data_IF_290645276867
#
_entry.id   IF_290645276867
#
_cell.length_a   1.000
_cell.length_b   1.000
_cell.length_c   1.000
_cell.angle_alpha   90.00
_cell.angle_beta   90.00
_cell.angle_gamma   90.00
#
_symmetry.space_group_name_H-M   'P 1'
#
loop_
_entity.id
_entity.type
_entity.pdbx_description
1 polymer ?
#
# COMPACT_ATOMS: atom_id res chain seq x y z
N UNK A 1 24.01 82.89 -39.07
CA UNK A 1 23.69 83.31 -37.86
C UNK A 1 22.86 82.46 -37.06
N UNK A 2 22.63 81.30 -36.68
CA UNK A 2 21.71 80.60 -35.42
C UNK A 2 22.22 79.30 -35.90
N UNK A 3 22.43 78.12 -35.12
CA UNK A 3 23.11 76.98 -34.67
C UNK A 3 21.88 76.44 -34.42
N UNK A 4 21.64 75.50 -35.03
CA UNK A 4 20.63 74.59 -35.19
C UNK A 4 21.44 72.73 -34.49
N UNK A 5 20.83 72.43 -32.70
CA UNK A 5 21.22 71.40 -32.27
C UNK A 5 20.58 70.77 -32.12
N UNK A 6 20.97 69.37 -33.13
CA UNK A 6 20.40 68.08 -33.05
C UNK A 6 20.06 67.64 -31.75
N UNK A 7 19.08 67.25 -31.54
CA UNK A 7 18.90 66.84 -30.52
C UNK A 7 18.94 64.91 -30.52
N UNK A 8 19.71 64.65 -30.18
CA UNK A 8 19.57 63.02 -30.17
C UNK A 8 18.97 62.35 -29.14
N UNK A 9 17.77 61.28 -29.69
CA UNK A 9 17.50 60.83 -28.56
C UNK A 9 17.29 59.08 -28.08
N UNK A 10 18.11 59.24 -27.47
CA UNK A 10 18.34 57.76 -27.13
C UNK A 10 17.45 56.82 -26.73
N UNK A 11 16.99 55.86 -27.95
CA UNK A 11 16.34 54.91 -27.71
C UNK A 11 16.52 53.53 -26.64
N UNK A 12 16.59 53.58 -25.34
CA UNK A 12 17.03 52.53 -24.40
C UNK A 12 15.52 51.47 -24.98
N UNK A 13 16.32 50.45 -25.27
CA UNK A 13 15.68 49.47 -25.73
C UNK A 13 15.81 48.14 -24.45
N UNK A 14 14.67 48.67 -23.58
CA UNK A 14 14.93 47.23 -22.09
C UNK A 14 14.65 46.42 -23.14
N UNK A 15 15.33 45.29 -23.09
CA UNK A 15 15.38 43.83 -23.66
C UNK A 15 15.13 43.21 -21.74
N UNK A 16 13.64 42.68 -21.88
CA UNK A 16 12.79 41.86 -20.77
C UNK A 16 13.95 40.55 -21.08
N UNK A 17 14.94 40.51 -20.50
CA UNK A 17 15.35 39.16 -20.24
C UNK A 17 13.94 38.33 -19.64
N UNK A 18 13.01 37.21 -20.21
CA UNK A 18 12.23 36.78 -19.70
C UNK A 18 13.18 35.70 -19.40
N UNK A 19 13.37 35.07 -17.67
CA UNK A 19 14.00 33.96 -17.14
C UNK A 19 12.53 33.08 -16.70
N UNK A 20 13.36 32.08 -18.21
CA UNK A 20 12.34 31.31 -18.16
C UNK A 20 12.96 30.27 -17.00
N UNK A 21 11.95 30.43 -15.74
CA UNK A 21 12.02 29.22 -15.04
C UNK A 21 11.95 27.90 -15.48
N UNK A 22 12.83 26.86 -15.26
CA UNK A 22 12.86 25.43 -15.67
C UNK A 22 11.56 24.76 -15.04
N UNK A 23 10.72 24.29 -15.92
CA UNK A 23 9.99 24.14 -15.65
C UNK A 23 10.49 22.49 -15.84
N UNK A 24 10.52 22.08 -14.43
CA UNK A 24 10.90 20.90 -13.68
C UNK A 24 9.44 19.94 -13.88
N UNK A 25 9.74 19.46 -15.06
CA UNK A 25 8.77 18.32 -15.05
C UNK A 25 8.09 17.83 -13.36
N UNK A 26 7.15 17.96 -13.59
CA UNK A 26 6.67 17.12 -12.02
C UNK A 26 6.88 15.82 -12.02
N UNK A 27 8.33 15.30 -11.41
CA UNK A 27 8.86 14.05 -10.55
C UNK A 27 7.55 13.27 -10.98
N UNK A 28 7.39 12.69 -11.76
CA UNK A 28 6.16 11.56 -11.56
C UNK A 28 6.31 10.76 -10.63
N UNK A 29 5.93 10.67 -9.15
CA UNK A 29 7.04 9.73 -8.45
C UNK A 29 5.11 9.95 -7.70
N UNK A 30 5.33 7.93 -7.94
CA UNK A 30 4.15 7.75 -6.87
C UNK A 30 4.74 7.64 -5.26
N UNK A 31 3.78 7.82 -4.71
CA UNK A 31 3.76 7.30 -3.46
C UNK A 31 2.87 6.10 -3.05
N UNK A 32 3.18 5.04 -2.46
CA UNK A 32 2.52 4.18 -2.23
C UNK A 32 2.39 4.14 -0.23
N UNK A 33 1.57 4.35 0.42
CA UNK A 33 1.42 4.06 1.45
C UNK A 33 0.80 2.48 1.89
N UNK A 34 1.24 1.84 2.24
CA UNK A 34 0.51 0.47 2.39
C UNK A 34 -0.04 -0.31 4.37
N UNK A 35 -0.83 -0.20 4.48
CA UNK A 35 -1.18 -0.33 5.93
C UNK A 35 -1.92 -1.77 6.45
N UNK A 36 -1.48 -2.51 7.05
CA UNK A 36 -2.68 -3.63 7.56
C UNK A 36 -3.51 -3.19 7.91
N UNK A 37 -4.82 -4.15 8.31
CA UNK A 37 -6.50 -3.78 8.82
C UNK A 37 -5.80 -4.28 10.17
N UNK A 38 -6.94 -3.30 11.10
CA UNK A 38 -6.80 -2.53 12.57
C UNK A 38 -7.08 -4.51 12.82
N UNK A 39 -6.76 -4.54 14.38
CA UNK A 39 -6.98 -5.79 14.82
C UNK A 39 -8.46 -6.07 15.12
N UNK A 40 -8.83 -7.51 14.61
CA UNK A 40 -10.06 -7.69 15.21
C UNK A 40 -10.26 -9.28 16.12
N UNK A 41 -11.36 -9.47 16.68
CA UNK A 41 -11.04 -10.36 17.79
C UNK A 41 -10.36 -11.92 16.95
N UNK A 42 -10.47 -11.55 16.08
CA UNK A 42 -10.50 -13.39 15.48
C UNK A 42 -8.75 -13.61 15.27
N UNK A 43 -7.68 -11.99 15.12
CA UNK A 43 -6.47 -12.15 15.73
C UNK A 43 -6.06 -12.27 16.86
N UNK A 44 -7.21 -11.56 18.14
CA UNK A 44 -6.48 -12.03 19.37
C UNK A 44 -7.07 -13.47 19.89
N UNK A 45 -7.75 -13.97 19.11
CA UNK A 45 -8.19 -15.23 19.30
C UNK A 45 -7.60 -15.98 18.80
N UNK A 46 -6.40 -15.94 17.69
CA UNK A 46 -5.49 -16.57 17.14
C UNK A 46 -6.08 -17.60 15.95
N UNK A 47 -7.39 -16.90 15.64
CA UNK A 47 -7.93 -17.60 14.46
C UNK A 47 -7.72 -17.27 13.13
N UNK A 48 -7.69 -18.22 12.24
CA UNK A 48 -7.71 -18.01 10.48
C UNK A 48 -8.75 -17.57 10.22
N UNK A 49 -7.74 -16.25 9.35
CA UNK A 49 -9.63 -15.27 9.10
C UNK A 49 -9.87 -15.84 7.46
N UNK A 50 -8.96 -15.71 6.97
CA UNK A 50 -8.83 -15.85 5.64
C UNK A 50 -9.86 -15.11 4.93
N UNK A 51 -10.66 -15.40 4.06
CA UNK A 51 -11.87 -14.23 3.10
C UNK A 51 -13.08 -13.88 4.12
N UNK A 52 -13.32 -15.07 5.28
CA UNK A 52 -14.46 -14.80 6.29
C UNK A 52 -14.41 -12.97 6.49
N UNK A 53 -15.39 -12.28 6.64
CA UNK A 53 -15.72 -11.09 6.75
C UNK A 53 -15.90 -10.43 8.24
N UNK A 54 -14.91 -9.93 9.11
CA UNK A 54 -14.80 -9.95 10.34
C UNK A 54 -14.82 -8.61 10.21
N UNK A 55 -15.08 -7.81 11.70
CA UNK A 55 -15.41 -6.62 11.66
C UNK A 55 -13.58 -6.09 12.97
N UNK A 56 -13.20 -4.73 12.60
CA UNK A 56 -12.04 -4.78 13.75
C UNK A 56 -13.27 -4.43 15.28
N UNK A 57 -12.46 -4.82 16.21
CA UNK A 57 -12.70 -5.28 17.32
C UNK A 57 -12.55 -3.70 17.81
N UNK A 58 -12.02 -3.15 19.37
CA UNK A 58 -11.83 -1.79 20.19
C UNK A 58 -10.79 -1.36 19.65
N UNK A 59 -9.76 -2.48 20.06
CA UNK A 59 -8.28 -1.93 19.59
C UNK A 59 -8.27 -1.43 18.17
N UNK A 60 -8.49 -2.87 17.89
CA UNK A 60 -8.29 -2.39 15.80
C UNK A 60 -9.29 -0.79 15.35
N UNK A 61 -9.77 -0.24 15.78
CA UNK A 61 -10.94 0.70 15.92
C UNK A 61 -10.03 2.15 16.21
N UNK A 62 -9.36 1.63 17.42
CA UNK A 62 -8.11 2.71 17.99
C UNK A 62 -6.81 2.81 16.91
N UNK A 63 -6.34 1.83 16.32
CA UNK A 63 -5.08 1.45 15.13
C UNK A 63 -5.70 2.55 14.11
N UNK A 64 -7.04 1.87 13.69
CA UNK A 64 -7.29 2.86 12.76
C UNK A 64 -7.40 4.18 12.90
N UNK A 65 -8.29 5.05 14.23
CA UNK A 65 -7.47 6.15 14.74
C UNK A 65 -6.52 6.76 14.34
N UNK A 66 -5.70 5.92 15.29
CA UNK A 66 -4.26 6.33 15.17
C UNK A 66 -3.32 6.39 13.55
N UNK A 67 -3.43 5.19 12.57
CA UNK A 67 -3.39 5.68 11.33
C UNK A 67 -3.70 6.72 10.73
N UNK A 68 -5.09 7.17 10.57
CA UNK A 68 -5.51 8.78 10.42
C UNK A 68 -4.54 9.61 10.46
N UNK A 69 -4.48 9.76 12.42
CA UNK A 69 -3.31 10.87 12.87
C UNK A 69 -2.36 10.46 12.21
N UNK A 70 -1.56 10.09 12.18
CA UNK A 70 -0.10 9.74 11.55
C UNK A 70 0.01 9.75 10.22
N UNK A 71 -1.45 10.00 9.53
CA UNK A 71 -0.99 10.43 8.38
C UNK A 71 -1.70 11.55 8.02
N UNK A 72 -2.15 12.41 9.02
CA UNK A 72 -2.57 13.86 8.57
C UNK A 72 -1.90 14.84 8.14
N UNK A 73 -0.84 14.80 7.52
CA UNK A 73 0.00 15.71 7.28
C UNK A 73 -0.11 15.26 5.37
N UNK A 74 -0.31 14.05 5.59
CA UNK A 74 0.09 13.40 4.10
C UNK A 74 -1.27 13.75 3.04
N UNK A 75 -1.36 14.23 2.00
CA UNK A 75 -2.19 14.54 1.76
C UNK A 75 -2.40 13.35 -0.05
N UNK A 76 -3.30 12.74 0.39
CA UNK A 76 -3.81 11.60 -0.43
C UNK A 76 -4.90 11.95 -1.45
N UNK A 77 -4.36 11.30 -2.49
CA UNK A 77 -5.37 11.67 -3.85
C UNK A 77 -6.04 10.34 -3.87
N UNK A 78 -5.62 9.49 -3.32
CA UNK A 78 -6.37 8.21 -3.32
C UNK A 78 -6.28 6.89 -2.33
N UNK A 79 -7.33 6.19 -1.49
CA UNK A 79 -7.34 5.18 -0.70
C UNK A 79 -8.12 4.00 -1.53
N UNK A 80 -7.29 2.67 -1.74
CA UNK A 80 -7.33 1.62 -1.89
C UNK A 80 -7.97 0.67 -0.60
N UNK A 81 -8.63 0.06 -0.37
CA UNK A 81 -9.00 -1.17 0.72
C UNK A 81 -9.22 -2.32 -0.08
N UNK A 82 -8.88 -3.47 0.46
CA UNK A 82 -8.88 -4.65 0.09
C UNK A 82 -10.89 -4.64 0.30
N UNK A 83 -11.82 -5.69 -0.17
CA UNK A 83 -13.15 -5.94 -0.28
C UNK A 83 -14.07 -6.06 1.54
N UNK A 84 -12.88 -6.70 2.02
CA UNK A 84 -13.13 -7.13 3.49
C UNK A 84 -13.68 -6.02 4.41
N UNK A 85 -14.51 -5.72 5.19
CA UNK A 85 -15.36 -4.92 6.03
C UNK A 85 -13.99 -4.19 7.25
N UNK A 86 -12.82 -5.41 7.90
CA UNK A 86 -12.05 -5.24 8.80
C UNK A 86 -11.23 -3.78 7.89
N UNK A 87 -10.78 -3.85 6.27
CA UNK A 87 -10.18 -2.96 5.54
C UNK A 87 -10.43 -1.29 5.64
N UNK A 88 -12.24 -1.82 5.32
CA UNK A 88 -12.87 -0.61 5.28
C UNK A 88 -13.01 -0.16 6.32
N UNK A 89 -13.32 -0.51 7.31
CA UNK A 89 -13.13 -0.07 8.83
C UNK A 89 -11.88 0.69 9.33
N UNK A 90 -10.87 0.22 8.74
CA UNK A 90 -9.66 1.02 9.08
C UNK A 90 -9.70 2.25 7.88
N UNK A 91 -9.69 2.38 6.91
CA UNK A 91 -9.28 3.61 6.39
C UNK A 91 -10.51 4.18 6.34
N UNK A 92 -12.17 4.01 7.09
CA UNK A 92 -13.37 4.93 7.40
C UNK A 92 -12.71 6.61 7.74
N UNK A 93 -12.45 6.62 8.55
CA UNK A 93 -11.71 7.63 9.35
C UNK A 93 -10.96 9.02 8.48
N UNK A 94 -10.76 8.43 7.08
CA UNK A 94 -10.19 9.07 6.21
C UNK A 94 -11.53 10.17 5.44
N UNK A 95 -11.57 10.89 5.90
CA UNK A 95 -12.92 11.40 5.17
C UNK A 95 -12.19 12.65 3.87
N UNK A 96 -13.10 13.09 3.01
CA UNK A 96 -12.66 13.74 2.20
C UNK A 96 -11.65 13.15 0.84
N UNK A 97 -11.48 12.01 1.04
CA UNK A 97 -10.39 11.39 0.43
C UNK A 97 -11.25 10.20 -0.72
N UNK A 98 -10.98 10.25 -1.96
CA UNK A 98 -12.22 9.49 -2.76
C UNK A 98 -11.46 7.63 -2.36
N UNK A 99 -11.96 6.64 -1.55
CA UNK A 99 -12.20 5.54 -1.40
C UNK A 99 -11.84 4.49 -2.67
N UNK A 100 -11.52 3.64 -2.81
CA UNK A 100 -12.59 2.74 -3.84
C UNK A 100 -12.39 1.19 -3.39
N UNK A 101 -12.86 -0.25 -2.85
CA UNK A 101 -12.67 -0.67 -2.52
C UNK A 101 -12.51 -2.02 -3.68
N UNK A 102 -11.06 -3.11 -3.68
CA UNK A 102 -10.78 -3.65 -4.70
C UNK A 102 -10.70 -5.05 -3.66
N UNK A 103 -11.68 -5.87 -4.45
CA UNK A 103 -11.89 -7.08 -4.14
C UNK A 103 -10.36 -8.04 -3.90
N UNK A 104 -9.84 -7.72 -5.19
CA UNK A 104 -8.38 -8.31 -6.09
C UNK A 104 -7.34 -8.16 -5.02
N UNK A 105 -7.44 -7.43 -3.77
CA UNK A 105 -6.46 -7.02 -2.86
C UNK A 105 -7.07 -7.99 -1.58
N UNK A 106 -8.29 -8.86 -1.26
CA UNK A 106 -8.70 -9.78 -0.14
C UNK A 106 -7.50 -10.45 0.09
N UNK A 107 -7.44 -11.01 1.18
CA UNK A 107 -6.68 -12.07 2.32
C UNK A 107 -7.42 -13.10 1.05
N UNK A 108 -6.09 -14.21 1.19
CA UNK A 108 -6.15 -15.73 0.57
C UNK A 108 -7.41 -16.26 1.30
N UNK A 109 -8.37 -17.03 0.48
CA UNK A 109 -9.54 -17.73 1.41
C UNK A 109 -8.74 -19.15 2.13
N UNK A 110 -9.02 -19.26 3.29
CA UNK A 110 -8.06 -20.71 4.04
C UNK A 110 -8.58 -21.86 3.67
N UNK A 111 -10.16 -21.80 3.13
CA UNK A 111 -10.86 -23.03 3.28
C UNK A 111 -11.33 -23.80 4.12
N UNK A 112 -11.52 -25.33 4.43
CA UNK A 112 -11.17 -25.85 5.66
C UNK A 112 -10.97 -25.04 7.18
N UNK A 113 -9.51 -24.47 6.96
CA UNK A 113 -8.85 -23.71 8.12
C UNK A 113 -9.37 -22.48 8.21
N UNK A 114 -10.54 -22.07 7.74
CA UNK A 114 -11.11 -20.70 8.26
C UNK A 114 -12.03 -20.78 9.47
N UNK A 115 -11.52 -20.01 10.57
CA UNK A 115 -12.74 -19.88 12.08
C UNK A 115 -11.78 -21.23 13.20
N UNK A 116 -10.66 -22.07 12.42
CA UNK A 116 -10.00 -22.72 13.27
C UNK A 116 -8.87 -22.02 14.02
N UNK A 117 -8.46 -21.97 15.61
CA UNK A 117 -7.43 -21.73 16.19
C UNK A 117 -6.24 -22.06 16.01
N UNK A 118 -5.40 -21.60 15.81
CA UNK A 118 -4.35 -21.45 14.90
C UNK A 118 -3.10 -21.55 16.19
N UNK A 119 -3.42 -22.26 17.17
CA UNK A 119 -2.29 -22.75 18.44
C UNK A 119 -2.00 -23.97 18.40
N UNK A 120 -0.85 -24.42 18.69
CA UNK A 120 -0.23 -25.63 18.70
C UNK A 120 -0.53 -25.82 19.88
N UNK A 121 -0.47 -25.67 21.34
CA UNK A 121 -0.92 -25.89 22.48
C UNK A 121 -2.26 -26.69 22.69
N UNK A 122 -3.74 -25.53 22.06
CA UNK A 122 -4.48 -26.31 22.14
C UNK A 122 -5.52 -26.83 21.05
N UNK A 123 -4.82 -26.91 19.88
CA UNK A 123 -4.97 -26.97 17.94
C UNK A 123 -4.10 -28.00 17.67
N UNK A 124 -3.28 -29.03 18.35
CA UNK A 124 -1.78 -29.50 17.66
C UNK A 124 -1.92 -29.73 16.68
N UNK A 125 -3.18 -30.72 16.43
CA UNK A 125 -3.18 -31.46 14.70
C UNK A 125 -3.76 -30.60 13.45
N UNK A 126 -4.67 -29.68 13.65
CA UNK A 126 -5.37 -28.77 12.83
C UNK A 126 -4.16 -27.80 12.29
N UNK A 127 -3.47 -27.34 13.64
CA UNK A 127 -2.70 -26.04 13.30
C UNK A 127 -1.46 -26.38 12.77
N UNK A 128 -0.73 -27.73 13.16
CA UNK A 128 0.37 -28.61 12.17
C UNK A 128 0.02 -28.75 11.17
N UNK A 129 -1.11 -29.41 10.25
CA UNK A 129 -1.81 -29.75 9.60
C UNK A 129 -1.49 -28.48 8.40
N UNK A 130 -2.41 -26.90 9.01
CA UNK A 130 -2.92 -25.90 8.34
C UNK A 130 -1.48 -25.35 8.14
N UNK A 131 -0.49 -25.14 8.96
CA UNK A 131 0.95 -24.81 9.15
C UNK A 131 1.79 -25.46 7.71
N UNK A 132 1.86 -26.77 7.77
CA UNK A 132 2.36 -27.70 7.29
C UNK A 132 1.68 -27.45 5.53
N UNK A 133 0.39 -27.19 5.36
CA UNK A 133 -0.42 -26.39 4.14
C UNK A 133 -0.22 -25.44 3.37
N UNK A 134 -0.70 -23.82 4.54
CA UNK A 134 -0.09 -22.95 4.10
C UNK A 134 0.33 -22.20 3.19
N UNK A 135 1.73 -22.75 3.05
CA UNK A 135 3.00 -22.47 2.24
C UNK A 135 2.86 -22.99 0.59
N UNK A 136 2.10 -24.15 0.92
CA UNK A 136 2.57 -25.06 -0.47
C UNK A 136 1.51 -24.24 -1.70
N UNK A 137 2.38 -23.55 -2.48
CA UNK A 137 2.10 -22.66 -3.89
C UNK A 137 0.72 -23.35 -4.69
N UNK A 138 -0.04 -24.40 -4.60
CA UNK A 138 -0.72 -25.04 -5.55
C UNK A 138 -1.49 -25.61 -4.36
N UNK A 139 -1.61 -25.98 -3.42
CA UNK A 139 -2.49 -26.18 -2.42
C UNK A 139 -3.46 -25.53 -1.87
N UNK A 140 -4.71 -25.49 -2.66
CA UNK A 140 -6.42 -25.10 -2.06
C UNK A 140 -6.75 -24.88 -0.92
N UNK A 141 -6.19 -25.54 0.42
CA UNK A 141 -6.54 -25.61 1.49
C UNK A 141 -8.03 -26.30 1.70
N UNK A 142 -8.49 -27.23 1.29
CA UNK A 142 -9.79 -27.81 0.69
C UNK A 142 -11.12 -26.60 0.62
N UNK A 143 -10.98 -26.38 -0.67
CA UNK A 143 -12.20 -25.31 -0.78
C UNK A 143 -11.50 -23.94 -0.80
N UNK A 144 -10.42 -23.57 -0.23
CA UNK A 144 -9.56 -22.05 -0.27
C UNK A 144 -9.50 -21.76 -1.47
N UNK A 145 -8.69 -21.07 -1.37
CA UNK A 145 -7.38 -20.24 -2.35
C UNK A 145 -5.94 -20.96 -2.70
N UNK A 146 -5.60 -21.60 -3.76
CA UNK A 146 -4.38 -21.96 -3.69
C UNK A 146 -3.39 -20.41 -3.37
N UNK A 147 -1.81 -20.55 -2.71
CA UNK A 147 -1.27 -19.43 -2.53
C UNK A 147 -0.45 -18.99 -4.18
N UNK A 148 -0.73 -19.62 -5.33
CA UNK A 148 -0.48 -18.83 -6.84
C UNK A 148 -1.55 -18.33 -6.77
N UNK A 149 -3.04 -18.59 -6.72
CA UNK A 149 -4.13 -18.28 -7.18
C UNK A 149 -4.33 -16.87 -6.41
N UNK A 150 -3.84 -16.12 -5.54
CA UNK A 150 -3.57 -14.86 -4.50
C UNK A 150 -2.64 -14.52 -4.95
N UNK A 151 -1.46 -15.33 -5.36
CA UNK A 151 -0.32 -14.30 -6.10
C UNK A 151 -0.96 -13.91 -7.12
N UNK A 152 -1.78 -14.11 -8.50
CA UNK A 152 -2.00 -13.62 -9.64
C UNK A 152 -3.06 -13.03 -9.68
N UNK A 153 -3.85 -13.04 -8.76
CA UNK A 153 -4.98 -11.91 -8.28
C UNK A 153 -4.72 -10.75 -7.18
N UNK A 154 -3.81 -10.87 -6.64
CA UNK A 154 -3.37 -9.77 -5.80
C UNK A 154 -2.22 -8.66 -6.76
N UNK A 155 -1.23 -9.68 -7.74
CA UNK A 155 -0.44 -9.06 -8.39
C UNK A 155 -1.10 -8.24 -9.53
N UNK A 156 -2.61 -9.24 -10.33
CA UNK A 156 -3.04 -8.24 -11.23
C UNK A 156 -3.72 -6.96 -10.59
N UNK A 157 -4.54 -6.88 -9.38
CA UNK A 157 -4.77 -5.98 -8.87
C UNK A 157 -4.34 -4.78 -8.03
N UNK A 158 -3.14 -5.56 -8.38
CA UNK A 158 -1.92 -4.78 -7.77
C UNK A 158 -1.67 -3.44 -8.66
N UNK A 159 -1.04 -4.29 -10.05
CA UNK A 159 -0.80 -3.47 -11.33
C UNK A 159 -1.87 -2.09 -11.89
N UNK A 160 -2.92 -2.90 -11.79
CA UNK A 160 -4.43 -1.99 -12.20
C UNK A 160 -4.09 -0.72 -11.31
N UNK A 161 -3.94 -0.79 -10.13
CA UNK A 161 -3.88 0.72 -9.45
C UNK A 161 -3.22 1.26 -9.54
N UNK A 162 -1.92 0.70 -9.82
CA UNK A 162 -0.60 1.44 -10.56
C UNK A 162 -0.79 2.36 -11.92
N UNK A 163 -1.26 1.04 -12.53
CA UNK A 163 -1.28 1.68 -13.97
C UNK A 163 -2.48 3.21 -14.29
N UNK A 164 -3.11 3.15 -13.01
CA UNK A 164 -4.17 4.56 -12.47
C UNK A 164 -3.37 5.99 -12.55
N UNK A 165 -2.17 5.19 -11.72
CA UNK A 165 -1.50 6.37 -11.21
C UNK A 165 0.11 6.90 -12.12
N UNK A 166 0.22 6.08 -13.23
CA UNK A 166 1.35 6.49 -13.94
C UNK A 166 1.64 7.83 -14.13
N UNK A 167 1.34 8.62 -13.59
CA UNK A 167 1.30 10.05 -13.89
C UNK A 167 1.87 10.30 -12.51
N UNK A 168 2.03 9.55 -11.73
CA UNK A 168 2.84 10.10 -9.87
C UNK A 168 1.44 9.88 -8.89
N UNK A 169 1.22 10.61 -7.79
CA UNK A 169 0.42 10.91 -6.72
C UNK A 169 0.62 10.51 -5.44
N UNK A 170 -0.18 10.46 -4.34
CA UNK A 170 0.06 10.02 -3.11
C UNK A 170 -1.48 8.59 -2.91
N UNK A 171 -0.70 7.91 -2.49
CA UNK A 171 -1.79 6.63 -2.35
C UNK A 171 -1.75 5.91 -1.11
N UNK A 172 -2.92 5.28 -0.50
CA UNK A 172 -2.89 4.67 0.59
C UNK A 172 -3.48 3.05 0.19
N UNK A 173 -2.81 2.11 0.51
CA UNK A 173 -3.72 0.71 0.24
C UNK A 173 -3.65 -0.19 1.85
N UNK A 174 -4.50 -0.29 1.79
CA UNK A 174 -5.18 -1.30 3.05
C UNK A 174 -5.71 -2.52 2.64
N UNK A 175 -4.88 -2.91 3.55
CA UNK A 175 -4.68 -4.78 2.82
C UNK A 175 -4.84 -5.33 4.58
N UNK A 176 -3.54 -7.04 4.03
CA UNK A 176 -4.04 -7.85 5.14
C UNK A 176 -2.78 -8.41 5.06
N UNK A 177 -2.26 -9.09 6.09
CA UNK A 177 -1.24 -9.91 6.67
C UNK A 177 -0.62 -10.74 5.53
N UNK A 178 -1.58 -11.89 4.49
CA UNK A 178 -1.10 -12.26 3.34
C UNK A 178 -1.08 -11.87 2.30
N UNK A 179 -1.83 -10.87 2.02
CA UNK A 179 -2.17 -10.07 0.63
C UNK A 179 -1.37 -8.74 0.79
N UNK A 180 -0.43 -8.09 1.93
CA UNK A 180 0.47 -6.93 1.74
C UNK A 180 1.93 -7.45 1.10
N UNK A 181 2.68 -8.52 1.51
CA UNK A 181 3.77 -8.55 0.78
C UNK A 181 3.52 -9.13 -0.34
N UNK A 182 2.82 -9.57 -1.27
CA UNK A 182 2.69 -9.62 -2.59
C UNK A 182 2.33 -7.96 -3.33
N UNK A 183 1.69 -7.29 -2.57
CA UNK A 183 1.51 -5.78 -3.22
C UNK A 183 2.91 -5.15 -3.18
N UNK A 184 3.72 -5.69 -1.92
CA UNK A 184 5.21 -5.30 -1.83
C UNK A 184 6.08 -5.63 -3.40
N UNK A 185 5.30 -7.40 -3.43
CA UNK A 185 6.21 -8.21 -4.34
C UNK A 185 6.53 -7.18 -6.09
N UNK A 186 4.91 -6.87 -6.20
CA UNK A 186 4.77 -5.82 -7.18
C UNK A 186 5.25 -4.90 -7.36
N UNK A 187 5.24 -3.70 -5.79
CA UNK A 187 6.05 -2.58 -6.11
C UNK A 187 7.75 -2.66 -6.27
N UNK A 188 8.20 -3.44 -5.85
CA UNK A 188 9.77 -3.89 -5.46
C UNK A 188 9.93 -4.82 -6.57
N UNK A 189 9.48 -5.01 -7.28
CA UNK A 189 9.78 -6.54 -8.20
C UNK A 189 10.47 -7.83 -7.95
N UNK A 190 10.00 -8.07 -6.56
CA UNK A 190 10.38 -9.64 -5.69
C UNK A 190 9.99 -10.71 -6.55
N UNK A 191 10.19 -11.61 -6.26
CA UNK A 191 9.18 -12.17 -6.17
C UNK A 191 8.51 -13.24 -4.86
N UNK A 192 7.20 -13.38 -5.11
CA UNK A 192 6.28 -13.59 -4.21
C UNK A 192 7.12 -14.38 -3.08
N UNK A 193 7.84 -15.44 -3.23
CA UNK A 193 7.97 -16.26 -2.18
C UNK A 193 8.98 -15.35 -1.22
N UNK A 194 9.39 -14.39 -1.60
CA UNK A 194 10.57 -13.94 -1.32
C UNK A 194 9.99 -12.78 -0.42
N UNK A 195 9.19 -11.70 -1.14
CA UNK A 195 8.09 -11.28 -0.24
C UNK A 195 7.51 -11.75 0.82
N UNK A 196 6.95 -12.77 0.23
CA UNK A 196 6.47 -13.66 1.95
C UNK A 196 7.01 -13.02 3.15
N UNK A 197 8.35 -13.78 2.67
CA UNK A 197 9.94 -14.39 3.39
C UNK A 197 10.26 -13.15 3.97
N UNK A 198 10.34 -11.99 3.75
CA UNK A 198 10.91 -10.64 4.51
C UNK A 198 9.77 -9.67 4.88
N UNK A 199 8.88 -9.61 4.13
CA UNK A 199 7.92 -8.90 4.30
C UNK A 199 6.98 -9.13 5.73
N UNK A 200 7.38 -8.29 6.70
CA UNK A 200 6.39 -8.69 8.08
C UNK A 200 5.65 -7.37 9.05
N UNK A 201 4.32 -7.71 8.63
CA UNK A 201 3.60 -6.16 8.86
C UNK A 201 3.11 -6.25 10.27
N UNK A 202 2.94 -5.79 11.40
CA UNK A 202 1.83 -5.55 12.44
C UNK A 202 0.79 -5.06 12.12
N UNK A 203 -0.41 -5.11 12.61
CA UNK A 203 -1.56 -4.11 11.98
C UNK A 203 -1.80 -3.04 12.73
N UNK A 204 -0.46 -2.34 13.44
CA UNK A 204 -0.35 -0.82 13.34
C UNK A 204 0.92 -0.15 12.64
N UNK A 205 1.77 -1.13 11.94
CA UNK A 205 2.84 -0.64 10.86
C UNK A 205 2.47 -0.20 9.21
N UNK A 206 2.76 0.69 9.45
CA UNK A 206 2.63 1.46 7.87
C UNK A 206 4.30 1.44 6.90
N UNK A 207 4.39 0.90 5.72
CA UNK A 207 5.01 1.05 5.07
C UNK A 207 5.05 2.18 3.57
N UNK A 208 5.98 2.79 3.32
CA UNK A 208 5.86 3.50 2.40
C UNK A 208 6.77 3.31 1.39
N UNK A 209 6.26 3.10 -0.06
CA UNK A 209 6.96 2.76 -1.24
C UNK A 209 6.83 4.17 -2.46
N UNK A 210 8.28 4.01 -2.52
CA UNK A 210 8.19 5.68 -3.64
C UNK A 210 8.76 5.17 -4.80
N UNK A 211 8.26 5.03 -6.00
CA UNK A 211 8.26 4.61 -7.04
C UNK A 211 8.74 5.85 -8.09
N UNK A 212 9.24 5.81 -8.58
CA UNK A 212 10.32 7.13 -9.88
C UNK A 212 10.84 6.23 -11.21
N UNK A 213 10.28 6.84 -12.06
CA UNK A 213 10.83 6.23 -13.56
C UNK A 213 11.85 5.84 -13.75
N UNK A 214 12.75 5.29 -14.11
CA UNK A 214 13.83 4.48 -13.94
C UNK A 214 14.88 4.35 -12.82
N UNK A 215 14.16 4.80 -11.49
CA UNK A 215 14.83 4.20 -10.55
C UNK A 215 14.61 3.13 -9.14
N UNK A 216 15.29 2.48 -9.30
CA UNK A 216 15.04 1.91 -7.93
C UNK A 216 13.71 1.86 -7.22
N UNK A 217 12.86 1.55 -6.46
CA UNK A 217 11.98 1.74 -5.57
C UNK A 217 12.80 2.09 -4.13
N UNK A 218 12.16 3.36 -3.31
CA UNK A 218 12.48 3.61 -2.34
C UNK A 218 11.55 2.96 -1.53
N UNK A 219 11.39 2.69 0.23
CA UNK A 219 11.00 1.82 0.66
C UNK A 219 11.26 2.32 2.77
N UNK A 220 10.11 2.87 3.15
CA UNK A 220 10.44 2.81 4.29
C UNK A 220 8.97 2.61 5.33
N UNK A 221 9.18 1.68 6.11
CA UNK A 221 8.70 1.13 7.50
C UNK A 221 8.71 2.19 8.41
N UNK A 222 7.78 2.78 8.93
CA UNK A 222 7.29 3.37 9.95
C UNK A 222 8.12 4.50 10.35
N UNK A 223 8.07 5.30 8.80
CA UNK A 223 8.53 6.69 8.17
C UNK A 223 10.07 6.60 8.49
N UNK A 224 10.71 5.81 8.87
CA UNK A 224 12.06 5.34 8.95
C UNK A 224 12.81 4.56 7.68
N UNK A 225 13.32 4.83 7.03
CA UNK A 225 14.01 4.23 5.92
C UNK A 225 14.46 2.63 5.78
N UNK A 226 14.04 2.08 4.82
CA UNK A 226 14.19 0.64 5.21
C UNK A 226 15.08 -0.22 3.86
N UNK A 227 15.77 -1.05 4.30
CA UNK A 227 16.22 -1.90 2.83
C UNK A 227 15.86 -3.26 2.69
N UNK A 228 15.86 -4.04 1.49
CA UNK A 228 14.99 -5.13 1.46
C UNK A 228 15.63 -6.57 2.61
N UNK A 229 16.75 -5.46 2.85
CA UNK A 229 17.38 -6.86 3.95
C UNK A 229 16.33 -6.56 5.60
N UNK A 230 15.72 -5.59 5.60
CA UNK A 230 15.14 -5.13 6.78
C UNK A 230 13.64 -5.26 7.20
N UNK A 231 13.32 -5.68 5.37
CA UNK A 231 11.97 -6.11 5.35
C UNK A 231 11.28 -7.30 5.85
#
# INVERSE_FOLDING_TARGET
MFSIRKLAQLIVAATALATTAPLFAADNVLRVYIARHGITDWNVALRVQGNTDNALNETGRKQAAALVERMRSVQLDHIYTAGLLRTRQTAEGFTGVKQTAIPGLNERSHGKFEGIVDDPKNNAEMSAEYRKRIRIVDDSLDGGESLGDQWKRVGAATRDILSRHKDGGTILIVGHGGSNPQIMAELLGLKPDDALNRVRQANDEVYLVELRPGRPPMIWKNITMATLEEL
#
